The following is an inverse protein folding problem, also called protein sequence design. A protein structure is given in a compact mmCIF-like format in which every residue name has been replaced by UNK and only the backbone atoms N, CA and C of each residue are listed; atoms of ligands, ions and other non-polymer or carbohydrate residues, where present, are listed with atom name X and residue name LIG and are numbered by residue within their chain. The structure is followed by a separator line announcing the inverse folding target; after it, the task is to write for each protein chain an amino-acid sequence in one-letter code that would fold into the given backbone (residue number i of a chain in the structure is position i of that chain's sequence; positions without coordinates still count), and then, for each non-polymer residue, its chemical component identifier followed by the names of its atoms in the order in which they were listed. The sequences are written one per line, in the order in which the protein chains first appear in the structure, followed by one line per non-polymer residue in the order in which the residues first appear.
data_IF_885320186941
#
_entry.id   IF_885320186941
#
_cell.length_a   1.000
_cell.length_b   1.000
_cell.length_c   1.000
_cell.angle_alpha   90.00
_cell.angle_beta   90.00
_cell.angle_gamma   90.00
#
_symmetry.space_group_name_H-M   'P 1'
#
loop_
_entity.id
_entity.type
_entity.pdbx_description
1 polymer ?
#
# COMPACT_ATOMS: atom_id res chain seq x y z
N UNK A 1 17.54 -12.09 -1.82
CA UNK A 1 18.11 -10.34 -1.72
C UNK A 1 19.51 -10.97 -1.95
N UNK A 2 20.70 -11.52 -2.17
CA UNK A 2 21.85 -11.79 -1.90
C UNK A 2 22.20 -11.73 -3.57
N UNK A 3 21.74 -12.43 -4.60
CA UNK A 3 21.35 -12.27 -5.68
C UNK A 3 20.98 -11.01 -6.68
N UNK A 4 20.89 -10.16 -6.02
CA UNK A 4 20.35 -8.93 -6.18
C UNK A 4 21.51 -7.79 -5.51
N UNK A 5 22.54 -8.44 -5.07
CA UNK A 5 23.66 -7.70 -3.89
C UNK A 5 23.29 -6.59 -2.80
N UNK A 6 21.80 -7.24 -2.30
CA UNK A 6 21.24 -6.42 -1.00
C UNK A 6 21.15 -7.68 -0.22
N UNK A 7 21.73 -7.25 0.96
CA UNK A 7 21.62 -7.73 2.37
C UNK A 7 20.28 -7.43 2.99
N UNK A 8 19.11 -7.72 3.00
CA UNK A 8 18.47 -7.59 3.77
C UNK A 8 18.70 -7.34 5.08
N UNK A 9 17.92 -6.11 6.02
CA UNK A 9 17.68 -5.94 7.58
C UNK A 9 16.17 -6.30 8.12
N UNK A 10 15.18 -5.71 7.61
CA UNK A 10 14.21 -5.49 8.65
C UNK A 10 13.25 -5.54 7.67
N UNK A 11 12.31 -5.98 7.56
CA UNK A 11 10.84 -5.11 7.81
C UNK A 11 10.25 -4.46 8.47
N UNK A 12 9.04 -3.21 7.77
CA UNK A 12 8.49 -2.54 8.94
C UNK A 12 7.17 -2.40 7.99
N UNK A 13 6.08 -2.15 9.17
CA UNK A 13 4.77 -2.05 8.60
C UNK A 13 4.57 -0.84 8.28
N UNK A 14 3.91 -0.37 6.94
CA UNK A 14 3.39 0.60 6.67
C UNK A 14 2.11 1.24 6.90
N UNK A 15 0.88 0.33 7.32
CA UNK A 15 -0.19 0.74 7.59
C UNK A 15 -1.39 0.28 6.96
N UNK A 16 -2.14 0.76 6.83
CA UNK A 16 -3.61 0.59 6.08
C UNK A 16 -3.69 1.70 5.00
N UNK A 17 -3.64 1.16 3.67
CA UNK A 17 -3.88 2.01 2.33
C UNK A 17 -5.39 2.18 2.07
N UNK A 18 -5.89 3.35 1.82
CA UNK A 18 -7.28 3.28 1.61
C UNK A 18 -7.53 4.72 -0.03
N UNK A 19 -8.16 4.61 -0.36
CA UNK A 19 -9.07 5.86 -1.42
C UNK A 19 -9.44 6.35 -0.24
N UNK A 20 -8.70 8.27 -1.41
CA UNK A 20 -9.63 9.16 -0.85
C UNK A 20 -9.50 10.23 -2.11
N UNK A 21 -10.68 10.99 -2.00
CA UNK A 21 -11.34 11.93 -3.18
C UNK A 21 -12.23 12.74 -2.85
N UNK A 22 -12.62 13.58 -3.97
CA UNK A 22 -13.71 14.44 -3.71
C UNK A 22 -15.10 14.29 -3.97
N UNK A 23 -15.35 12.77 -3.90
CA UNK A 23 -16.52 12.52 -3.82
C UNK A 23 -16.25 11.13 -2.78
N UNK A 24 -17.65 10.56 -2.68
CA UNK A 24 -17.87 9.83 -1.51
C UNK A 24 -17.44 8.63 -2.40
N UNK A 25 -17.41 7.19 -1.98
CA UNK A 25 -16.85 5.97 -2.60
C UNK A 25 -17.54 5.02 -1.33
N UNK A 26 -18.83 4.67 -1.67
CA UNK A 26 -19.69 3.97 -0.48
C UNK A 26 -19.61 2.01 -0.86
N UNK A 27 -19.28 1.79 -2.15
CA UNK A 27 -19.26 0.77 -2.93
C UNK A 27 -18.49 0.38 -3.66
N UNK A 28 -18.07 -0.77 -4.75
CA UNK A 28 -17.24 -0.78 -5.65
C UNK A 28 -17.93 0.00 -6.91
N UNK A 29 -18.93 -0.03 -6.87
CA UNK A 29 -19.74 0.95 -8.07
C UNK A 29 -19.42 2.21 -8.63
N UNK A 30 -19.31 2.88 -6.91
CA UNK A 30 -18.69 4.36 -7.35
C UNK A 30 -17.36 4.37 -7.78
N UNK A 31 -16.69 3.64 -8.03
CA UNK A 31 -14.91 3.53 -8.13
C UNK A 31 -15.11 3.53 -9.56
N UNK A 32 -16.16 3.33 -10.43
CA UNK A 32 -16.22 2.86 -12.13
C UNK A 32 -16.12 4.41 -12.36
N UNK A 33 -15.28 4.36 -13.86
CA UNK A 33 -15.11 5.80 -14.45
C UNK A 33 -14.08 6.57 -14.20
N UNK A 34 -13.90 6.50 -12.58
CA UNK A 34 -12.69 7.73 -11.73
C UNK A 34 -11.45 7.50 -12.11
N UNK A 35 -11.01 8.26 -12.41
CA UNK A 35 -9.73 8.34 -12.28
C UNK A 35 -8.38 8.70 -11.24
N UNK A 36 -8.40 7.30 -10.85
CA UNK A 36 -7.67 7.13 -9.14
C UNK A 36 -6.11 6.79 -9.52
N UNK A 37 -5.60 7.98 -8.97
CA UNK A 37 -3.67 7.52 -8.84
C UNK A 37 -3.69 6.58 -7.70
N UNK A 38 -2.83 5.59 -8.09
CA UNK A 38 -1.75 4.68 -7.56
C UNK A 38 -0.62 4.83 -7.71
N UNK A 39 0.22 4.65 -6.17
CA UNK A 39 2.08 4.56 -6.37
C UNK A 39 2.46 3.21 -7.13
N UNK A 40 2.04 2.55 -6.90
CA UNK A 40 2.02 0.50 -6.60
C UNK A 40 1.87 -0.33 -8.06
N UNK A 41 2.08 -1.05 -8.63
CA UNK A 41 1.20 -1.49 -10.23
C UNK A 41 0.21 -3.05 -9.29
N UNK A 42 0.46 -3.57 -8.26
CA UNK A 42 -0.37 -3.84 -7.79
C UNK A 42 -2.19 -3.40 -7.02
N UNK A 43 -2.21 -1.48 -6.75
CA UNK A 43 -2.83 -0.77 -7.04
C UNK A 43 -3.75 -0.67 -8.11
N UNK A 44 -2.48 -0.14 -9.24
CA UNK A 44 -2.90 -0.29 -10.10
C UNK A 44 -4.01 -1.18 -10.65
N UNK A 45 -3.69 -2.29 -10.79
CA UNK A 45 -4.28 -3.71 -11.48
C UNK A 45 -5.50 -3.51 -10.86
N UNK A 46 -5.75 -3.78 -9.17
CA UNK A 46 -6.77 -3.51 -8.38
C UNK A 46 -7.84 -2.54 -8.87
N UNK A 47 -7.83 -1.17 -9.10
CA UNK A 47 -8.34 -0.07 -9.81
C UNK A 47 -9.26 -0.35 -10.75
N UNK A 48 -7.92 -1.02 -11.97
CA UNK A 48 -8.42 -1.38 -13.44
C UNK A 48 -9.81 -2.32 -12.80
N UNK A 49 -9.42 -3.61 -12.61
CA UNK A 49 -10.43 -4.43 -12.50
C UNK A 49 -11.15 -4.08 -11.63
N UNK A 50 -11.61 -2.54 -10.86
CA UNK A 50 -13.07 -2.32 -9.98
C UNK A 50 -13.36 -1.43 -11.51
N UNK A 51 -13.02 -0.98 -12.73
CA UNK A 51 -13.18 -0.86 -14.22
C UNK A 51 -12.97 1.36 -13.77
N UNK A 52 -12.07 1.87 -12.56
CA UNK A 52 -11.73 2.91 -12.77
C UNK A 52 -10.25 3.20 -13.90
N UNK A 53 -10.09 4.44 -13.93
CA UNK A 53 -9.42 4.64 -15.03
C UNK A 53 -8.01 5.16 -13.82
N UNK A 54 -6.83 4.53 -13.59
CA UNK A 54 -5.88 3.85 -13.05
C UNK A 54 -4.61 4.80 -13.55
N UNK A 55 -4.24 5.97 -12.63
CA UNK A 55 -3.05 6.83 -12.60
C UNK A 55 -1.90 6.73 -12.29
N UNK A 56 -1.07 6.57 -12.64
CA UNK A 56 0.13 6.54 -12.00
C UNK A 56 1.10 8.31 -12.38
N UNK A 57 1.20 9.04 -10.97
CA UNK A 57 2.22 9.77 -10.81
C UNK A 57 2.57 9.59 -9.10
N UNK A 58 3.96 10.63 -9.23
CA UNK A 58 3.93 10.69 -8.03
C UNK A 58 3.49 11.34 -6.73
N UNK A 59 3.91 10.71 -5.59
CA UNK A 59 3.26 11.09 -4.34
C UNK A 59 3.09 12.65 -4.03
N UNK A 60 4.32 13.70 -4.58
CA UNK A 60 4.80 14.84 -4.09
C UNK A 60 3.48 15.41 -5.61
N UNK A 61 3.02 15.15 -6.18
CA UNK A 61 2.19 15.82 -7.65
C UNK A 61 0.51 15.59 -7.02
N UNK A 62 0.26 14.49 -6.10
CA UNK A 62 -0.90 14.17 -5.96
C UNK A 62 -1.60 15.33 -5.53
N UNK A 63 -1.10 16.15 -4.63
CA UNK A 63 -1.92 17.51 -4.14
C UNK A 63 -2.24 18.37 -5.33
N UNK A 64 -1.67 18.41 -6.17
CA UNK A 64 -1.63 19.29 -7.49
C UNK A 64 -2.79 18.57 -8.49
N UNK A 65 -2.32 17.54 -8.13
CA UNK A 65 -3.28 16.92 -9.22
C UNK A 65 -4.58 17.42 -8.64
N UNK A 66 -4.73 16.81 -7.56
CA UNK A 66 -6.15 17.29 -6.67
C UNK A 66 -7.04 17.83 -7.20
N UNK A 67 -6.01 19.33 -6.58
CA UNK A 67 -6.40 20.76 -6.60
C UNK A 67 -7.16 21.16 -8.22
N UNK A 68 -6.40 20.54 -9.28
CA UNK A 68 -6.27 20.80 -10.50
C UNK A 68 -7.75 19.81 -10.96
N UNK A 69 -8.20 18.80 -10.47
CA UNK A 69 -9.21 18.04 -10.87
C UNK A 69 -8.86 17.13 -12.29
N UNK A 70 -7.05 17.09 -12.34
CA UNK A 70 -6.64 15.61 -13.01
C UNK A 70 -6.65 14.43 -13.02
N UNK A 71 -7.31 14.26 -11.53
CA UNK A 71 -7.54 13.05 -11.11
C UNK A 71 -8.80 13.16 -10.01
N UNK A 72 -9.69 12.02 -9.74
CA UNK A 72 -11.06 12.14 -8.67
C UNK A 72 -10.33 11.74 -7.78
N UNK A 73 -9.81 10.65 -7.33
CA UNK A 73 -9.12 10.02 -6.30
C UNK A 73 -7.72 9.73 -6.34
N UNK A 74 -7.16 9.20 -4.98
CA UNK A 74 -5.55 8.90 -5.21
C UNK A 74 -6.00 7.75 -4.15
N UNK A 75 -5.01 6.59 -4.02
CA UNK A 75 -4.69 5.83 -3.09
C UNK A 75 -3.61 6.33 -2.12
N UNK A 76 -3.41 6.25 -1.06
CA UNK A 76 -2.66 6.06 -0.32
C UNK A 76 -2.90 5.73 1.17
N UNK A 77 -1.51 5.79 2.27
CA UNK A 77 -2.28 5.45 3.61
C UNK A 77 -2.52 6.15 4.36
N UNK A 78 -3.51 6.07 5.60
CA UNK A 78 -3.92 7.23 6.63
C UNK A 78 -2.75 8.62 7.21
N UNK A 79 -1.49 7.47 7.23
CA UNK A 79 -0.88 8.71 7.97
C UNK A 79 0.26 9.36 6.67
N UNK A 80 -0.13 9.30 5.51
CA UNK A 80 0.31 9.86 4.62
C UNK A 80 -0.87 11.09 3.89
N UNK A 81 -2.15 10.56 3.92
CA UNK A 81 -2.73 11.33 4.20
C UNK A 81 -3.34 13.14 4.68
N UNK A 82 -2.51 12.33 6.05
CA UNK A 82 -2.60 13.46 7.25
C UNK A 82 -1.39 14.27 7.18
N UNK A 83 -0.06 13.72 6.79
CA UNK A 83 1.37 14.39 7.20
C UNK A 83 1.53 15.24 5.65
N UNK A 84 0.23 14.58 4.45
CA UNK A 84 0.58 15.36 3.80
C UNK A 84 -0.69 16.64 3.04
N UNK A 85 -1.11 16.50 4.37
CA UNK A 85 -2.71 17.41 4.44
C UNK A 85 -3.11 17.21 3.09
N UNK A 86 -3.69 15.57 2.39
CA UNK A 86 -4.60 15.42 1.33
C UNK A 86 -5.90 15.59 1.98
N UNK A 87 -6.01 15.96 2.72
CA UNK A 87 -7.43 16.37 3.42
C UNK A 87 -7.97 17.41 3.05
N UNK A 88 -7.23 18.70 2.83
CA UNK A 88 -7.30 19.81 1.89
C UNK A 88 -8.12 19.84 0.58
N UNK A 89 -7.96 18.25 -0.21
CA UNK A 89 -8.44 18.71 -1.41
C UNK A 89 -9.00 17.53 -1.74
N UNK A 90 -9.32 16.41 -0.67
CA UNK A 90 -9.84 15.64 -0.89
C UNK A 90 -10.98 14.76 0.81
N UNK A 91 -12.03 15.09 0.46
CA UNK A 91 -12.90 14.93 2.05
C UNK A 91 -13.31 13.34 2.08
N UNK A 92 -13.04 12.63 1.33
CA UNK A 92 -14.13 11.50 1.52
C UNK A 92 -12.98 10.45 1.43
N UNK A 93 -12.69 9.40 2.85
CA UNK A 93 -11.78 8.48 2.57
C UNK A 93 -12.29 7.01 2.45
N UNK A 94 -12.06 6.09 1.76
CA UNK A 94 -12.56 4.99 2.26
C UNK A 94 -11.78 3.56 2.46
N UNK A 95 -11.66 2.96 3.59
CA UNK A 95 -10.94 1.34 3.27
C UNK A 95 -10.61 1.02 5.02
N UNK A 96 -9.65 0.39 5.35
CA UNK A 96 -8.82 -0.11 4.33
C UNK A 96 -8.63 -0.79 3.31
N UNK A 97 -7.93 -0.91 2.18
CA UNK A 97 -7.91 -1.47 1.36
C UNK A 97 -6.70 -2.73 1.10
N UNK A 98 -5.42 -2.08 0.86
CA UNK A 98 -4.55 -2.39 0.48
C UNK A 98 -3.52 -2.39 2.06
N UNK A 99 -3.15 -3.54 2.06
CA UNK A 99 -1.62 -3.19 3.18
C UNK A 99 -0.29 -3.12 2.48
N UNK A 100 0.88 -2.21 2.85
CA UNK A 100 2.19 -2.12 2.40
C UNK A 100 3.01 -2.90 3.98
N UNK A 101 4.33 -3.33 3.63
CA UNK A 101 5.16 -3.65 3.86
C UNK A 101 6.44 -3.10 3.38
N UNK A 102 7.26 -2.30 3.77
CA UNK A 102 8.18 -1.76 3.48
C UNK A 102 9.68 -2.55 3.83
N UNK A 103 10.61 -2.89 2.75
CA UNK A 103 11.76 -4.08 2.73
C UNK A 103 12.76 -3.11 3.45
N UNK A 104 13.56 -3.32 4.17
CA UNK A 104 14.95 -2.06 4.50
C UNK A 104 16.12 -2.88 4.12
N UNK A 105 16.68 -2.55 3.24
CA UNK A 105 17.65 -3.64 2.95
C UNK A 105 19.54 -2.30 2.49
N UNK A 106 20.60 -3.01 2.98
CA UNK A 106 21.89 -2.18 2.64
C UNK A 106 22.84 -3.10 1.31
N UNK A 107 23.41 -2.25 0.26
CA UNK A 107 24.13 -2.90 -0.41
C UNK A 107 24.96 -3.64 -0.02
N UNK A 108 25.14 -4.90 -0.47
CA UNK A 108 26.13 -6.24 0.21
C UNK A 108 27.30 -5.57 0.01
N UNK A 109 27.83 -5.05 -0.78
CA UNK A 109 29.14 -4.64 -0.79
C UNK A 109 29.66 -3.81 0.46
N UNK A 110 28.64 -2.88 0.45
CA UNK A 110 28.56 -2.00 1.49
C UNK A 110 28.82 -2.74 3.06
N UNK A 111 27.91 -3.48 3.13
CA UNK A 111 27.55 -4.39 4.18
C UNK A 111 28.83 -5.29 4.47
N UNK A 112 29.79 -5.74 3.50
CA UNK A 112 31.06 -6.40 3.58
C UNK A 112 32.26 -5.96 4.12
N UNK A 113 31.91 -4.96 4.09
CA UNK A 113 32.84 -3.44 4.54
C UNK A 113 33.03 -3.46 5.88
N UNK A 114 31.79 -3.64 6.35
CA UNK A 114 31.34 -3.41 7.78
C UNK A 114 32.33 -4.04 8.80
N UNK A 115 33.11 -3.61 9.87
CA UNK A 115 33.33 -4.96 11.07
C UNK A 115 32.50 -5.54 11.18
N UNK A 116 32.27 -7.09 11.75
CA UNK A 116 31.55 -7.82 12.23
C UNK A 116 30.79 -7.15 13.59
N UNK A 117 31.37 -6.10 14.12
CA UNK A 117 30.71 -5.98 15.73
C UNK A 117 29.60 -4.88 14.39
N UNK A 118 30.09 -4.06 13.55
CA UNK A 118 29.31 -2.96 13.20
C UNK A 118 27.94 -3.73 12.74
N UNK A 119 28.09 -5.07 11.66
CA UNK A 119 27.28 -5.70 11.19
C UNK A 119 26.32 -6.14 12.42
N UNK A 120 26.72 -6.41 13.56
CA UNK A 120 26.10 -7.40 14.92
C UNK A 120 25.05 -5.92 15.57
N UNK A 121 25.70 -4.90 15.62
CA UNK A 121 24.68 -3.63 15.74
C UNK A 121 23.96 -3.41 14.96
N UNK A 122 24.30 -3.18 13.79
CA UNK A 122 23.05 -3.07 12.38
C UNK A 122 21.92 -3.80 12.43
N UNK A 123 22.16 -5.44 12.62
CA UNK A 123 21.42 -6.17 12.70
C UNK A 123 20.68 -6.12 14.20
N UNK A 124 20.95 -6.10 15.38
CA UNK A 124 20.20 -5.96 16.71
C UNK A 124 19.54 -4.42 16.72
N UNK A 125 20.02 -3.02 15.77
CA UNK A 125 18.77 -1.99 15.83
C UNK A 125 17.60 -2.49 14.91
N UNK A 126 18.41 -3.27 13.80
CA UNK A 126 16.97 -3.18 12.91
C UNK A 126 15.79 -4.58 13.50
N UNK A 127 15.86 -5.44 13.93
CA UNK A 127 15.21 -6.10 14.39
C UNK A 127 14.41 -5.47 15.56
N UNK A 128 15.21 -5.02 16.52
CA UNK A 128 14.39 -3.68 17.42
C UNK A 128 13.48 -2.69 16.80
N UNK A 129 13.93 -2.19 15.48
CA UNK A 129 13.09 -1.36 14.69
C UNK A 129 11.98 -1.93 14.21
N UNK A 130 12.11 -3.11 13.38
CA UNK A 130 11.42 -4.42 12.92
C UNK A 130 9.91 -4.37 13.82
N UNK A 131 10.19 -4.98 15.35
CA UNK A 131 9.46 -5.15 16.40
C UNK A 131 8.31 -3.52 17.02
N UNK A 132 8.99 -2.49 17.00
CA UNK A 132 8.44 -0.95 17.11
C UNK A 132 7.47 -0.59 15.68
N UNK A 133 7.54 -1.06 14.32
CA UNK A 133 7.38 -0.25 13.43
C UNK A 133 5.86 -0.83 13.17
N UNK A 134 5.43 -1.76 13.67
CA UNK A 134 3.85 -1.98 13.92
C UNK A 134 2.89 -1.11 14.56
N UNK A 135 3.37 -1.05 16.09
CA UNK A 135 2.98 -0.40 17.06
C UNK A 135 2.99 1.65 16.52
N UNK A 136 4.03 1.70 15.99
CA UNK A 136 4.08 3.06 16.28
C UNK A 136 3.56 3.53 14.49
N UNK A 137 2.93 2.68 13.67
CA UNK A 137 2.46 2.88 12.30
C UNK A 137 1.09 2.65 12.78
N UNK A 138 0.84 1.98 13.90
CA UNK A 138 -1.01 1.76 13.96
C UNK A 138 -1.49 2.90 14.85
N UNK A 139 -0.02 3.98 15.77
CA UNK A 139 -0.77 4.87 16.68
C UNK A 139 -0.79 6.00 15.70
N UNK A 140 -0.28 6.14 14.71
CA UNK A 140 0.00 7.34 13.53
C UNK A 140 -1.01 6.96 13.17
N UNK A 141 -1.27 5.57 12.40
CA UNK A 141 -2.75 5.72 11.72
C UNK A 141 -4.14 5.85 12.67
N UNK A 142 -4.54 5.37 13.27
CA UNK A 142 -5.50 5.89 14.31
C UNK A 142 -5.59 7.49 14.46
N UNK A 143 -4.38 8.41 14.97
CA UNK A 143 -4.33 9.36 15.20
C UNK A 143 -5.04 10.64 13.62
N UNK A 144 -4.04 9.77 12.47
CA UNK A 144 -4.74 9.87 10.99
C UNK A 144 -5.85 9.82 10.75
N UNK A 145 -6.49 9.15 11.14
CA UNK A 145 -7.92 8.48 10.98
C UNK A 145 -8.79 9.81 11.61
N UNK A 146 -8.62 9.86 12.69
CA UNK A 146 -8.90 10.64 14.23
C UNK A 146 -9.32 12.66 12.84
N UNK A 147 -8.16 12.80 12.48
CA UNK A 147 -8.33 13.90 11.98
C UNK A 147 -9.23 13.79 10.56
N UNK A 148 -8.73 12.88 9.82
CA UNK A 148 -9.47 12.75 8.64
C UNK A 148 -11.18 12.53 8.87
N UNK A 149 -11.29 12.36 9.63
CA UNK A 149 -12.80 12.32 10.46
C UNK A 149 -13.39 13.67 10.70
N UNK A 150 -12.49 14.33 11.11
CA UNK A 150 -12.39 15.71 11.79
C UNK A 150 -12.97 17.32 10.37
N UNK A 151 -12.33 16.86 9.27
CA UNK A 151 -12.16 17.37 8.14
C UNK A 151 -13.07 16.73 6.87
N UNK A 152 -13.89 15.85 7.35
CA UNK A 152 -14.58 14.55 6.46
C UNK A 152 -15.00 13.42 6.53
N UNK A 153 -15.40 12.75 5.89
CA UNK A 153 -16.18 11.57 6.09
C UNK A 153 -14.94 10.26 5.83
N UNK A 154 -14.71 9.44 6.77
CA UNK A 154 -14.07 8.17 6.40
C UNK A 154 -14.95 6.95 6.64
N UNK A 155 -14.78 5.89 5.25
CA UNK A 155 -15.91 4.67 5.38
C UNK A 155 -14.78 3.74 5.88
N UNK A 156 -14.74 3.12 6.90
CA UNK A 156 -14.30 2.01 7.44
C UNK A 156 -14.70 0.61 6.87
N UNK A 157 -14.09 -0.04 6.16
CA UNK A 157 -14.83 -1.22 4.79
C UNK A 157 -14.58 -2.60 6.18
N UNK A 158 -15.82 -3.28 6.41
CA UNK A 158 -16.75 -4.42 7.13
C UNK A 158 -15.86 -5.52 6.58
N UNK A 159 -16.05 -6.28 7.56
CA UNK A 159 -15.06 -7.78 6.73
C UNK A 159 -15.93 -8.28 5.72
N UNK A 160 -16.81 -8.16 5.59
CA UNK A 160 -17.74 -8.34 4.42
C UNK A 160 -17.47 -7.37 3.11
N UNK A 161 -17.73 -6.69 3.41
CA UNK A 161 -17.35 -5.20 2.55
C UNK A 161 -15.94 -5.67 1.37
N UNK A 162 -14.83 -6.14 2.40
CA UNK A 162 -13.43 -6.54 1.79
C UNK A 162 -13.21 -7.57 1.19
N UNK A 163 -14.03 -8.78 1.98
CA UNK A 163 -14.33 -9.91 1.43
C UNK A 163 -15.17 -9.77 -0.13
N UNK A 164 -16.10 -9.23 -0.26
CA UNK A 164 -16.63 -8.92 -1.83
C UNK A 164 -15.60 -8.19 -2.83
N UNK A 165 -14.95 -6.96 -1.87
CA UNK A 165 -13.91 -6.15 -3.17
C UNK A 165 -12.42 -7.59 -3.37
N UNK A 166 -12.08 -8.24 -2.48
CA UNK A 166 -10.96 -8.72 -2.50
C UNK A 166 -11.63 -9.81 -3.52
N UNK A 167 -13.15 -10.56 -3.51
CA UNK A 167 -13.42 -11.63 -4.51
C UNK A 167 -13.50 -11.00 -5.82
N UNK A 168 -13.39 -9.89 -6.12
CA UNK A 168 -13.57 -8.79 -7.64
C UNK A 168 -12.22 -8.65 -8.19
N UNK A 169 -10.91 -9.06 -7.23
CA UNK A 169 -9.58 -8.99 -7.78
C UNK A 169 -9.39 -10.22 -8.29
N UNK A 170 -9.97 -11.36 -8.88
CA UNK A 170 -9.42 -12.32 -9.14
C UNK A 170 -8.47 -12.17 -10.40
N UNK A 171 -9.47 -11.32 -11.55
CA UNK A 171 -8.46 -11.32 -12.83
C UNK A 171 -7.45 -10.10 -12.36
N UNK A 172 -6.91 -9.72 -11.74
CA UNK A 172 -5.50 -8.97 -11.48
C UNK A 172 -4.82 -9.89 -10.73
N UNK A 173 -5.61 -10.98 -10.25
CA UNK A 173 -4.38 -11.83 -9.90
C UNK A 173 -4.38 -12.66 -10.53
N UNK A 174 -4.95 -13.46 -11.10
CA UNK A 174 -4.46 -14.19 -12.86
C UNK A 174 -3.60 -13.69 -13.90
N UNK A 175 -3.69 -12.48 -13.99
CA UNK A 175 -2.93 -11.56 -14.94
C UNK A 175 -1.59 -11.64 -13.93
N UNK A 176 -1.35 -10.99 -12.66
CA UNK A 176 -0.46 -11.42 -12.13
C UNK A 176 0.69 -12.67 -11.83
N UNK A 177 -0.23 -13.68 -11.82
CA UNK A 177 0.14 -15.14 -11.90
C UNK A 177 0.85 -15.26 -13.53
N UNK A 178 0.13 -15.02 -14.29
CA UNK A 178 0.37 -15.39 -15.76
C UNK A 178 1.85 -14.48 -16.24
N UNK A 179 2.03 -13.10 -15.37
CA UNK A 179 3.51 -12.71 -15.47
C UNK A 179 4.56 -13.19 -15.00
N UNK A 180 4.44 -14.02 -13.05
CA UNK A 180 5.06 -14.76 -12.65
C UNK A 180 5.61 -16.05 -13.45
N UNK A 181 4.62 -16.50 -14.28
CA UNK A 181 4.69 -17.70 -15.08
C UNK A 181 6.08 -17.48 -16.25
N UNK A 182 5.76 -16.49 -17.16
CA UNK A 182 6.37 -16.23 -18.07
C UNK A 182 8.04 -15.53 -17.66
N UNK A 183 7.87 -15.58 -16.21
CA UNK A 183 9.39 -15.57 -15.34
C UNK A 183 9.90 -16.51 -14.46
N UNK A 184 9.28 -17.47 -14.78
CA UNK A 184 9.71 -18.61 -14.28
C UNK A 184 9.51 -19.06 -12.63
N UNK A 185 8.40 -18.10 -12.05
CA UNK A 185 8.14 -17.55 -10.86
C UNK A 185 6.68 -18.81 -10.38
N UNK A 186 5.77 -19.40 -11.63
CA UNK A 186 4.45 -19.75 -11.73
C UNK A 186 3.93 -20.61 -10.26
N UNK A 187 4.86 -21.55 -9.98
CA UNK A 187 4.66 -22.29 -8.90
C UNK A 187 4.48 -21.39 -7.51
N UNK A 188 5.91 -20.24 -7.55
CA UNK A 188 5.95 -19.55 -5.85
C UNK A 188 4.81 -18.53 -6.17
N UNK A 189 3.89 -17.67 -6.98
CA UNK A 189 2.98 -17.10 -6.98
C UNK A 189 2.01 -17.77 -6.51
N UNK A 190 1.54 -19.30 -7.06
CA UNK A 190 0.81 -20.09 -6.74
C UNK A 190 0.35 -20.15 -5.08
N UNK A 191 1.78 -20.78 -4.51
CA UNK A 191 1.70 -20.97 -2.80
C UNK A 191 1.81 -19.74 -2.05
N UNK A 192 2.03 -18.56 -2.50
CA UNK A 192 2.08 -17.33 -2.13
C UNK A 192 0.19 -16.84 -2.04
N UNK A 193 -0.43 -17.10 -3.28
CA UNK A 193 -1.77 -16.93 -3.05
C UNK A 193 -2.75 -17.76 -2.40
N UNK A 194 -2.09 -19.08 -2.32
CA UNK A 194 -2.67 -20.02 -1.33
C UNK A 194 -2.70 -19.52 0.06
N UNK A 195 -1.60 -19.49 0.62
CA UNK A 195 -1.21 -18.80 1.85
C UNK A 195 -1.74 -17.49 2.57
N UNK A 196 -1.89 -16.83 1.09
CA UNK A 196 -2.90 -15.39 1.64
C UNK A 196 -4.14 -15.80 1.77
N UNK A 197 -5.39 -16.70 1.25
CA UNK A 197 -6.29 -17.18 1.21
C UNK A 197 -6.28 -17.77 2.42
N UNK A 198 -5.81 -18.52 3.04
CA UNK A 198 -5.51 -19.08 4.10
C UNK A 198 -5.80 -18.07 5.37
N UNK A 199 -5.38 -17.30 5.43
CA UNK A 199 -5.05 -16.32 6.35
C UNK A 199 -6.17 -15.00 6.29
N UNK A 200 -7.22 -15.22 5.16
CA UNK A 200 -7.91 -14.36 5.34
C UNK A 200 -9.43 -14.95 5.76
#
# INVERSE_FOLDING_TARGET
FEKKNVKLLYYSAYGGNGICGKVKIESLADIKGLKIRAPVPGALASLSAWGATPIKIASAEVYDAMGKGAIDAFSSSWSSMYSRKYYEVAKHAVGPIWWTVWVNFINLDTWNKLSQENQKILMDVSLATEKRSLGVMKAFDEKSLEKLEQVGTVKILTAQEKKAWGKSLRPAYDAWIKKCEDKGYGKQAREILNVLNETR
#
